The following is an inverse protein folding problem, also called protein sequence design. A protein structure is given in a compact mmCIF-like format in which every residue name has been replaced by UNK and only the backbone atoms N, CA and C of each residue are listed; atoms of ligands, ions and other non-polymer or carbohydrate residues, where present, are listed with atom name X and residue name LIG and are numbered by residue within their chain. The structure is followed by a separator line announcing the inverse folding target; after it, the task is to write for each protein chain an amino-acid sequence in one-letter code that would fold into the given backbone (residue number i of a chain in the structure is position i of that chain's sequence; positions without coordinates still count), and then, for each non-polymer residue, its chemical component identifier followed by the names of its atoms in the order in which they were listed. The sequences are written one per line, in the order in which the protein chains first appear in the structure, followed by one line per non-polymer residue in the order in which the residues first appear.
data_IF_184464135603
#
_entry.id   IF_184464135603
#
_cell.length_a   1.000
_cell.length_b   1.000
_cell.length_c   1.000
_cell.angle_alpha   90.00
_cell.angle_beta   90.00
_cell.angle_gamma   90.00
#
_symmetry.space_group_name_H-M   'P 1'
#
loop_
_entity.id
_entity.type
_entity.pdbx_description
1 polymer ?
#
# COMPACT_ATOMS: atom_id res chain seq x y z
N UNK A 1 -12.34 -2.49 -20.34
CA UNK A 1 -10.80 -2.38 -19.18
C UNK A 1 -11.30 -3.96 -17.96
N UNK A 2 -12.28 -3.80 -17.14
CA UNK A 2 -12.99 -5.06 -16.07
C UNK A 2 -12.34 -6.71 -16.60
N UNK A 3 -12.55 -7.25 -17.44
CA UNK A 3 -12.46 -8.46 -18.70
C UNK A 3 -10.79 -8.54 -18.46
N UNK A 4 -10.07 -7.22 -19.15
CA UNK A 4 -8.93 -7.32 -19.59
C UNK A 4 -7.74 -7.16 -18.57
N UNK A 5 -8.34 -6.43 -17.18
CA UNK A 5 -7.81 -6.34 -15.71
C UNK A 5 -7.87 -7.96 -15.14
N UNK A 6 -8.93 -8.45 -15.44
CA UNK A 6 -9.30 -9.95 -14.73
C UNK A 6 -8.17 -10.89 -15.40
N UNK A 7 -7.96 -10.96 -16.78
CA UNK A 7 -7.23 -11.75 -17.72
C UNK A 7 -6.21 -11.74 -17.08
N UNK A 8 -5.75 -10.33 -17.48
CA UNK A 8 -4.07 -10.27 -16.91
C UNK A 8 -3.75 -10.81 -15.61
N UNK A 9 -4.88 -10.31 -14.45
CA UNK A 9 -4.63 -11.29 -12.79
C UNK A 9 -4.47 -12.64 -13.46
N UNK A 10 -5.12 -13.36 -13.83
CA UNK A 10 -5.10 -14.82 -14.41
C UNK A 10 -3.59 -15.38 -14.82
N UNK A 11 -3.38 -13.85 -15.43
CA UNK A 11 -1.61 -14.78 -15.86
C UNK A 11 -0.60 -14.26 -15.27
N UNK A 12 -0.97 -12.92 -14.02
CA UNK A 12 0.06 -12.63 -13.03
C UNK A 12 -0.41 -14.03 -12.02
N UNK A 13 -1.52 -14.70 -11.89
CA UNK A 13 -1.54 -15.84 -11.07
C UNK A 13 -0.76 -16.93 -11.49
N UNK A 14 -0.85 -17.28 -12.75
CA UNK A 14 0.15 -18.51 -13.11
C UNK A 14 1.30 -18.47 -12.98
N UNK A 15 1.78 -16.95 -12.82
CA UNK A 15 2.86 -16.65 -12.97
C UNK A 15 3.77 -16.73 -11.76
N UNK A 16 2.87 -16.89 -10.44
CA UNK A 16 2.96 -16.96 -9.05
C UNK A 16 2.86 -18.08 -8.47
N UNK A 17 3.62 -18.51 -7.81
CA UNK A 17 3.43 -19.38 -6.81
C UNK A 17 2.03 -19.93 -6.48
N UNK A 18 2.03 -21.47 -6.58
CA UNK A 18 0.79 -22.21 -6.32
C UNK A 18 -0.01 -21.99 -5.01
N UNK A 19 -1.12 -21.77 -4.49
CA UNK A 19 -1.96 -21.89 -3.25
C UNK A 19 -2.57 -20.31 -3.03
N UNK A 20 -2.98 -20.08 -2.36
CA UNK A 20 -3.77 -19.40 -1.70
C UNK A 20 -2.33 -18.74 -0.49
N UNK A 21 -1.64 -17.89 -0.77
CA UNK A 21 -0.20 -17.62 0.30
C UNK A 21 -1.00 -16.22 0.70
N UNK A 22 -0.86 -16.08 2.35
CA UNK A 22 -1.39 -15.07 3.09
C UNK A 22 0.36 -14.33 3.26
N UNK A 23 -0.08 -12.74 3.23
CA UNK A 23 1.10 -12.19 3.53
C UNK A 23 2.21 -12.43 3.92
N UNK A 24 2.20 -13.10 5.20
CA UNK A 24 3.42 -13.21 5.48
C UNK A 24 4.86 -14.32 4.66
N UNK A 25 3.62 -15.62 3.83
CA UNK A 25 4.68 -16.80 2.81
C UNK A 25 4.92 -15.49 1.76
N UNK A 26 4.00 -14.27 0.91
CA UNK A 26 4.78 -13.44 -0.29
C UNK A 26 5.55 -13.12 0.58
N UNK A 27 5.76 -12.69 1.41
CA UNK A 27 6.91 -11.76 2.38
C UNK A 27 8.03 -12.52 2.22
N UNK A 28 8.32 -13.52 2.98
CA UNK A 28 9.16 -14.85 2.49
C UNK A 28 9.64 -15.48 1.25
N UNK A 29 8.94 -15.68 0.47
CA UNK A 29 9.45 -16.26 -0.68
C UNK A 29 10.35 -15.13 -1.45
N UNK A 30 9.58 -13.53 -1.43
CA UNK A 30 10.17 -12.34 -2.18
C UNK A 30 11.69 -11.95 -1.16
N UNK A 31 11.51 -12.34 0.51
CA UNK A 31 12.82 -12.21 1.39
C UNK A 31 13.71 -13.23 0.72
N UNK A 32 13.37 -14.50 0.79
CA UNK A 32 14.48 -15.88 0.05
C UNK A 32 15.09 -15.79 -1.28
N UNK A 33 14.56 -14.20 -2.18
CA UNK A 33 14.70 -14.66 -3.48
C UNK A 33 14.40 -15.48 -4.80
N UNK A 34 13.11 -16.19 -4.10
CA UNK A 34 12.31 -17.07 -4.89
C UNK A 34 11.18 -16.31 -5.16
N UNK A 35 10.83 -15.22 -4.92
CA UNK A 35 9.90 -14.12 -6.07
C UNK A 35 10.46 -13.61 -6.72
N UNK A 36 10.51 -12.56 -8.18
CA UNK A 36 11.23 -11.49 -8.34
C UNK A 36 10.67 -10.35 -8.36
N UNK A 37 9.30 -10.17 -7.84
CA UNK A 37 7.66 -9.13 -7.90
C UNK A 37 7.37 -9.43 -6.82
N UNK A 38 6.75 -8.31 -6.11
CA UNK A 38 6.14 -8.16 -4.86
C UNK A 38 5.13 -7.29 -4.79
N UNK A 39 3.83 -7.19 -4.76
CA UNK A 39 2.94 -6.23 -4.42
C UNK A 39 2.85 -6.09 -2.98
N UNK A 40 3.26 -5.03 -2.50
CA UNK A 40 3.37 -4.52 -1.10
C UNK A 40 3.24 -3.04 -0.88
N UNK A 41 3.22 -2.69 0.40
CA UNK A 41 2.74 -1.13 0.73
C UNK A 41 4.64 -1.06 1.32
N UNK A 42 5.30 -0.01 1.20
CA UNK A 42 6.29 0.45 1.92
C UNK A 42 6.36 0.23 3.30
N UNK A 43 5.54 -0.28 3.84
CA UNK A 43 6.07 -0.95 5.07
C UNK A 43 7.19 -1.52 5.26
N UNK A 44 7.39 -2.56 3.89
CA UNK A 44 8.20 -3.30 3.84
C UNK A 44 10.02 -2.71 3.96
N UNK A 45 9.98 -1.73 3.91
CA UNK A 45 11.26 -0.70 3.66
C UNK A 45 12.06 -0.85 4.83
N UNK A 46 11.89 -1.43 5.53
CA UNK A 46 13.32 -1.45 7.06
C UNK A 46 13.05 -3.25 7.26
N UNK A 47 12.08 -4.03 6.87
CA UNK A 47 12.41 -5.17 6.61
C UNK A 47 13.52 -5.63 5.74
N UNK A 48 13.20 -5.05 4.48
CA UNK A 48 13.99 -4.88 3.36
C UNK A 48 15.49 -4.53 3.35
N UNK A 49 15.91 -3.47 4.77
CA UNK A 49 17.14 -3.17 5.22
C UNK A 49 18.00 -4.38 6.04
N UNK A 50 17.52 -5.03 6.50
CA UNK A 50 17.59 -6.03 7.80
C UNK A 50 17.38 -4.98 9.00
N UNK A 51 16.50 -4.34 9.31
CA UNK A 51 16.53 -3.17 10.23
C UNK A 51 15.06 -4.29 11.35
N UNK A 52 14.75 -5.24 11.21
CA UNK A 52 13.72 -5.94 11.75
C UNK A 52 14.21 -7.21 12.43
N UNK A 53 14.24 -7.85 12.97
CA UNK A 53 14.81 -9.11 13.47
C UNK A 53 13.73 -10.15 13.50
N UNK A 54 12.41 -9.70 13.72
CA UNK A 54 10.81 -10.73 13.61
C UNK A 54 10.77 -11.15 11.50
N UNK A 55 11.14 -10.54 11.25
CA UNK A 55 11.05 -10.57 9.33
C UNK A 55 12.76 -9.99 8.90
N UNK A 56 13.82 -10.69 9.27
CA UNK A 56 14.81 -10.59 8.00
C UNK A 56 15.08 -11.04 7.16
N UNK A 57 15.55 -10.41 5.92
CA UNK A 57 16.45 -10.77 4.61
C UNK A 57 16.64 -12.36 5.27
N UNK A 58 16.62 -13.25 4.16
CA UNK A 58 16.95 -14.39 3.80
C UNK A 58 17.52 -15.10 2.76
N UNK A 59 18.25 -13.72 2.24
CA UNK A 59 18.92 -13.72 0.99
C UNK A 59 20.28 -14.27 0.41
N UNK A 60 20.93 -13.84 2.19
CA UNK A 60 21.89 -14.35 2.34
C UNK A 60 22.12 -14.69 3.68
N UNK A 61 22.97 -14.93 4.96
CA UNK A 61 23.23 -15.50 5.69
C UNK A 61 23.34 -14.45 7.02
N UNK A 62 23.37 -13.37 6.28
CA UNK A 62 23.22 -12.17 7.55
C UNK A 62 21.81 -11.45 7.47
N UNK A 63 21.20 -11.43 8.60
CA UNK A 63 19.80 -11.29 8.57
C UNK A 63 19.67 -9.79 8.90
N UNK A 64 20.72 -9.20 9.18
CA UNK A 64 20.73 -7.60 9.48
C UNK A 64 21.42 -6.93 7.97
N UNK A 65 21.47 -7.59 6.89
CA UNK A 65 22.16 -7.11 5.47
C UNK A 65 21.75 -5.95 4.59
N UNK A 66 21.43 -5.30 4.71
CA UNK A 66 20.63 -3.90 3.31
C UNK A 66 20.36 -4.67 2.21
N UNK A 67 21.87 -5.71 1.75
CA UNK A 67 22.13 -6.16 0.72
C UNK A 67 20.32 -6.42 -0.35
N UNK A 68 19.29 -7.12 0.21
CA UNK A 68 18.14 -7.11 -0.49
C UNK A 68 17.34 -5.34 -0.86
N UNK A 69 17.15 -4.81 0.23
CA UNK A 69 16.98 -2.99 -0.31
C UNK A 69 17.32 -2.55 -1.15
N UNK A 70 19.20 -2.64 -0.98
CA UNK A 70 19.66 -2.50 -2.60
C UNK A 70 19.17 -2.66 -3.48
N UNK A 71 19.04 -4.18 -4.06
CA UNK A 71 18.51 -4.79 -4.80
C UNK A 71 16.89 -4.99 -5.06
N UNK A 72 16.22 -4.03 -4.58
CA UNK A 72 15.06 -3.58 -4.94
C UNK A 72 14.70 -2.83 -5.30
N UNK A 73 14.26 -2.44 -6.61
CA UNK A 73 13.32 -1.55 -7.69
C UNK A 73 11.95 -1.41 -6.53
N UNK A 74 11.37 0.06 -7.35
CA UNK A 74 10.18 0.35 -6.47
C UNK A 74 9.40 0.87 -7.77
N UNK A 75 7.92 0.46 -8.01
CA UNK A 75 7.13 0.78 -9.43
C UNK A 75 6.07 1.09 -8.54
N UNK A 76 5.39 2.78 -7.92
CA UNK A 76 4.49 3.19 -7.61
C UNK A 76 3.31 3.92 -8.38
N UNK A 77 3.70 3.02 -9.69
CA UNK A 77 2.53 3.57 -10.54
C UNK A 77 2.18 2.41 -11.57
N UNK A 78 1.25 1.98 -11.87
CA UNK A 78 1.01 0.84 -13.15
C UNK A 78 0.22 1.56 -13.84
N UNK A 79 0.27 2.14 -15.51
CA UNK A 79 -0.20 1.67 -16.59
C UNK A 79 -0.64 0.61 -17.37
N UNK A 80 -1.82 0.69 -17.76
CA UNK A 80 -2.51 -0.34 -18.74
C UNK A 80 -2.58 0.48 -20.14
N UNK A 81 -3.15 -0.67 -20.66
CA UNK A 81 -4.17 0.08 -22.28
C UNK A 81 -5.11 0.78 -21.91
N UNK A 82 -6.02 0.56 -21.27
CA UNK A 82 -7.14 1.03 -20.56
C UNK A 82 -6.79 2.69 -19.82
N UNK A 83 -5.68 2.37 -19.36
CA UNK A 83 -5.21 3.84 -18.55
C UNK A 83 -3.86 3.77 -18.61
N UNK A 84 -3.44 4.60 -19.92
CA UNK A 84 -1.95 5.04 -20.23
C UNK A 84 -1.25 5.79 -19.22
N UNK A 85 -2.11 6.98 -18.14
CA UNK A 85 -1.49 7.48 -16.90
C UNK A 85 -1.35 6.82 -15.68
N UNK A 86 -1.80 5.74 -16.01
CA UNK A 86 -1.61 5.04 -14.29
C UNK A 86 -2.40 5.00 -13.53
N UNK A 87 -2.35 4.36 -12.35
CA UNK A 87 -2.52 4.34 -11.42
C UNK A 87 -2.01 3.89 -10.24
N UNK A 88 -2.05 4.85 -9.27
CA UNK A 88 -1.48 4.06 -7.39
C UNK A 88 -2.50 4.19 -6.85
N UNK A 89 -2.41 2.94 -5.85
CA UNK A 89 -3.32 2.83 -4.38
C UNK A 89 -2.41 3.27 -3.37
N UNK A 90 -3.64 4.10 -2.79
CA UNK A 90 -3.23 4.65 -1.62
C UNK A 90 -4.28 3.96 -0.38
N UNK A 91 -4.14 3.65 0.74
CA UNK A 91 -5.06 3.26 2.03
C UNK A 91 -4.85 4.68 2.83
N UNK A 92 -5.34 5.60 2.51
CA UNK A 92 -6.14 6.62 3.43
C UNK A 92 -6.70 6.34 4.83
N UNK A 93 -6.24 6.63 6.04
CA UNK A 93 -6.36 6.74 6.88
C UNK A 93 -7.22 8.14 7.52
N UNK A 94 -8.68 7.99 7.75
CA UNK A 94 -9.34 8.92 8.54
C UNK A 94 -9.58 8.84 10.26
N UNK A 95 -9.25 9.92 10.52
CA UNK A 95 -9.59 10.30 12.16
C UNK A 95 -11.01 10.65 12.27
N UNK A 96 -12.01 9.61 13.09
CA UNK A 96 -13.24 9.97 13.54
C UNK A 96 -13.44 10.26 14.57
N UNK A 97 -14.32 11.45 14.94
CA UNK A 97 -14.47 12.11 16.40
C UNK A 97 -16.16 11.36 16.80
N UNK A 98 -16.09 10.96 17.87
CA UNK A 98 -17.16 10.06 18.41
C UNK A 98 -17.73 11.16 19.15
N UNK A 99 -19.35 10.96 19.04
CA UNK A 99 -20.42 12.07 20.31
C UNK A 99 -20.10 11.63 21.53
N UNK A 100 -19.12 12.18 22.48
CA UNK A 100 -19.16 11.73 23.65
C UNK A 100 -18.38 13.26 24.68
N UNK A 101 -18.42 12.71 25.80
CA UNK A 101 -17.82 13.50 26.49
C UNK A 101 -16.92 14.10 26.73
N UNK A 102 -15.59 13.53 25.76
CA UNK A 102 -14.66 14.23 25.43
C UNK A 102 -14.31 14.86 23.89
N UNK A 103 -15.09 15.29 23.23
CA UNK A 103 -15.13 15.27 21.85
C UNK A 103 -14.77 16.48 21.69
N UNK A 104 -14.63 17.92 22.45
CA UNK A 104 -13.14 19.07 22.37
C UNK A 104 -12.13 18.29 22.78
N UNK A 105 -12.05 17.61 24.17
CA UNK A 105 -9.97 17.07 23.58
C UNK A 105 -9.94 15.99 22.57
N UNK A 106 -10.43 15.16 22.37
CA UNK A 106 -10.36 14.81 20.75
C UNK A 106 -10.02 15.63 19.62
N UNK A 107 -10.78 16.45 19.22
CA UNK A 107 -10.23 17.79 18.64
C UNK A 107 -8.88 18.63 18.63
N UNK A 108 -8.85 18.98 20.09
CA UNK A 108 -7.46 19.31 20.34
C UNK A 108 -6.67 18.60 19.97
N UNK A 109 -6.73 16.98 19.70
CA UNK A 109 -5.68 16.25 20.24
C UNK A 109 -5.33 15.94 18.54
N UNK A 110 -6.39 15.92 17.63
CA UNK A 110 -6.45 15.82 16.18
C UNK A 110 -5.42 17.27 15.66
N UNK A 111 -6.09 18.09 15.77
CA UNK A 111 -5.44 19.23 15.40
C UNK A 111 -3.91 19.59 15.73
N UNK A 112 -3.83 18.64 17.00
CA UNK A 112 -2.13 19.10 17.56
C UNK A 112 -1.78 17.75 16.60
N UNK A 113 -2.24 16.63 16.23
CA UNK A 113 -1.34 15.57 15.62
C UNK A 113 -1.19 15.99 14.19
N UNK A 114 -2.12 16.20 13.65
CA UNK A 114 -1.63 17.37 12.03
C UNK A 114 -1.03 18.78 12.44
N UNK A 115 -1.20 19.05 13.51
CA UNK A 115 -0.23 20.39 13.32
C UNK A 115 1.37 19.97 13.70
N UNK A 116 1.49 21.12 14.88
CA UNK A 116 2.52 21.13 15.52
C UNK A 116 3.21 19.46 16.22
N UNK A 117 2.28 18.40 16.18
CA UNK A 117 2.81 17.37 16.55
C UNK A 117 3.12 16.64 15.31
N UNK A 118 2.63 16.90 13.77
CA UNK A 118 2.66 16.09 12.72
C UNK A 118 3.85 15.10 12.46
N UNK A 119 5.34 16.07 12.45
CA UNK A 119 6.34 15.11 12.69
C UNK A 119 6.25 13.65 13.42
N UNK A 120 6.01 14.01 14.78
CA UNK A 120 5.55 13.28 15.92
C UNK A 120 4.93 12.19 15.78
N UNK A 121 3.78 12.59 15.14
CA UNK A 121 3.14 11.29 14.48
C UNK A 121 3.33 10.41 13.37
N UNK A 122 4.52 11.28 12.46
CA UNK A 122 4.62 10.79 11.49
C UNK A 122 5.54 9.34 11.89
N UNK A 123 6.38 10.15 12.56
CA UNK A 123 7.56 9.03 13.45
C UNK A 123 7.17 7.59 14.14
N UNK A 124 5.99 7.42 14.11
CA UNK A 124 5.78 6.17 14.70
C UNK A 124 5.29 5.42 13.45
N UNK A 125 6.24 4.83 13.09
CA UNK A 125 6.27 3.47 11.82
C UNK A 125 6.55 4.91 10.46
N UNK A 126 7.83 5.44 10.29
CA UNK A 126 7.62 6.25 9.05
C UNK A 126 7.63 5.89 7.71
N UNK A 127 8.19 4.12 7.80
CA UNK A 127 7.72 3.25 6.53
C UNK A 127 6.72 3.21 5.81
N UNK A 128 5.84 3.12 6.90
CA UNK A 128 4.29 3.08 6.62
C UNK A 128 3.29 3.97 6.77
N UNK A 129 4.02 5.68 6.98
CA UNK A 129 3.03 6.57 7.12
C UNK A 129 4.29 7.65 6.25
N UNK A 130 3.17 8.10 5.37
CA UNK A 130 3.40 9.02 4.39
C UNK A 130 2.84 10.36 4.62
N UNK A 131 3.64 11.81 4.85
CA UNK A 131 2.91 12.61 4.78
C UNK A 131 2.00 13.49 3.42
N UNK A 132 0.43 13.15 3.87
CA UNK A 132 -0.28 13.55 3.01
C UNK A 132 -0.47 15.36 3.12
N UNK A 133 0.48 15.99 4.05
CA UNK A 133 0.84 17.59 4.17
C UNK A 133 2.34 17.36 4.16
N UNK A 134 3.03 18.03 2.55
CA UNK A 134 4.08 18.04 2.41
C UNK A 134 4.94 19.17 2.91
N UNK A 135 4.38 20.09 3.17
CA UNK A 135 4.47 21.58 3.96
C UNK A 135 3.82 22.70 4.08
N UNK A 136 4.48 23.58 4.41
CA UNK A 136 3.56 24.71 4.90
C UNK A 136 3.99 25.69 4.27
N UNK A 137 3.56 26.99 4.37
CA UNK A 137 3.41 28.30 3.64
C UNK A 137 5.13 28.63 3.40
N UNK A 138 5.56 28.26 4.63
CA UNK A 138 7.08 29.19 4.37
C UNK A 138 8.05 28.24 4.28
N UNK A 139 8.00 26.47 3.84
CA UNK A 139 8.53 25.78 3.34
C UNK A 139 7.55 24.30 2.49
N UNK A 140 7.39 24.22 1.11
CA UNK A 140 6.45 23.51 0.70
C UNK A 140 6.78 22.00 0.60
N UNK A 141 7.66 21.29 1.23
CA UNK A 141 8.61 20.35 1.26
C UNK A 141 8.80 20.34 2.59
N UNK A 142 8.77 20.75 3.72
CA UNK A 142 8.91 20.90 4.97
C UNK A 142 9.02 19.51 5.80
N UNK A 143 7.55 18.85 5.68
CA UNK A 143 7.42 17.52 5.90
C UNK A 143 7.98 16.01 5.51
N UNK A 144 7.74 16.19 4.28
CA UNK A 144 8.55 15.28 3.44
C UNK A 144 9.93 15.11 3.60
N UNK A 145 11.21 16.54 3.76
CA UNK A 145 12.13 16.61 4.17
C UNK A 145 12.74 15.83 5.65
N UNK A 146 11.54 16.47 6.61
CA UNK A 146 11.44 15.69 7.88
C UNK A 146 11.20 14.53 7.94
N UNK A 147 9.49 13.93 7.34
CA UNK A 147 9.89 12.23 7.42
C UNK A 147 10.82 11.62 6.40
N UNK A 148 11.22 12.01 5.54
CA UNK A 148 12.88 10.88 5.07
C UNK A 148 13.96 10.55 5.94
N UNK A 149 13.77 11.75 6.99
CA UNK A 149 15.23 11.47 8.03
C UNK A 149 14.31 11.49 9.11
N UNK A 150 13.64 10.60 9.18
CA UNK A 150 13.59 10.02 10.47
C UNK A 150 13.80 8.71 10.69
N UNK A 151 14.48 8.20 11.34
CA UNK A 151 14.56 6.61 11.63
C UNK A 151 13.13 5.83 11.56
N UNK A 152 13.63 5.07 10.63
CA UNK A 152 13.06 3.73 10.36
C UNK A 152 13.55 2.13 10.98
N UNK A 153 12.47 1.43 11.13
CA UNK A 153 12.78 -0.13 11.92
C UNK A 153 12.37 -0.21 13.32
N UNK A 154 12.94 -1.12 13.74
CA UNK A 154 12.18 -1.91 14.89
C UNK A 154 12.85 -2.11 16.15
N UNK A 155 14.43 -3.08 15.52
CA UNK A 155 15.30 -3.54 16.47
C UNK A 155 16.42 -2.83 16.32
N UNK A 156 16.68 -2.14 14.84
CA UNK A 156 17.63 -1.66 14.62
C UNK A 156 17.36 -0.17 13.79
N UNK A 157 18.10 1.21 13.76
CA UNK A 157 17.10 2.22 13.37
C UNK A 157 18.39 2.86 12.34
N UNK A 158 17.81 3.00 11.00
CA UNK A 158 17.91 4.13 10.19
C UNK A 158 17.06 4.96 9.72
N UNK A 159 17.35 6.39 8.90
CA UNK A 159 16.48 7.16 8.04
C UNK A 159 16.41 6.29 6.93
N UNK A 160 15.26 6.70 6.14
CA UNK A 160 14.98 6.26 4.75
C UNK A 160 15.71 6.68 3.83
N UNK A 161 16.50 7.83 3.66
CA UNK A 161 17.61 9.06 2.80
C UNK A 161 18.75 8.11 2.85
N UNK A 162 18.76 7.14 4.40
CA UNK A 162 20.60 6.69 4.16
C UNK A 162 20.15 4.89 3.71
N UNK A 163 19.15 4.51 3.19
CA UNK A 163 19.46 3.20 3.01
C UNK A 163 18.50 3.05 1.44
N UNK A 164 18.01 4.34 1.35
CA UNK A 164 17.12 4.49 0.21
C UNK A 164 17.74 5.70 -0.92
N UNK A 165 17.59 5.57 -2.51
CA UNK A 165 17.81 5.94 -3.28
C UNK A 165 16.77 7.56 -2.85
N UNK A 166 17.30 8.85 -3.21
CA UNK A 166 16.55 10.17 -3.24
C UNK A 166 15.56 10.09 -4.39
N UNK A 167 15.47 9.21 -5.30
CA UNK A 167 14.51 9.22 -6.64
C UNK A 167 13.39 7.87 -5.80
N UNK A 168 13.77 6.98 -5.26
CA UNK A 168 12.86 6.24 -4.78
C UNK A 168 11.71 6.80 -3.54
N UNK A 169 12.31 7.50 -2.85
CA UNK A 169 11.29 8.63 -1.89
C UNK A 169 10.66 9.26 -2.34
N UNK A 170 11.26 10.47 -3.62
CA UNK A 170 10.50 11.12 -4.19
C UNK A 170 9.41 9.95 -4.86
N UNK A 171 9.59 9.28 -5.62
CA UNK A 171 8.46 8.44 -6.94
C UNK A 171 7.24 7.92 -5.75
N UNK A 172 7.75 7.34 -4.11
CA UNK A 172 6.80 7.08 -3.40
C UNK A 172 5.70 8.14 -2.84
N UNK A 173 6.44 9.38 -2.69
CA UNK A 173 5.81 11.04 -2.67
C UNK A 173 4.98 11.54 -3.85
N UNK A 174 5.59 11.23 -4.82
CA UNK A 174 4.76 11.73 -6.54
C UNK A 174 3.69 10.30 -6.31
N UNK A 175 3.61 9.09 -6.30
CA UNK A 175 2.41 8.59 -6.03
C UNK A 175 1.30 8.18 -5.39
N UNK A 176 1.13 9.50 -4.27
CA UNK A 176 0.35 10.33 -3.85
C UNK A 176 -0.48 10.96 -4.26
N UNK A 177 -0.01 11.68 -5.10
CA UNK A 177 -0.94 12.60 -6.15
C UNK A 177 -1.41 11.76 -7.42
N UNK A 178 -1.22 10.87 -7.58
CA UNK A 178 -2.20 10.36 -8.13
C UNK A 178 -2.82 8.75 -7.77
N UNK A 179 -2.80 8.65 -6.56
CA UNK A 179 -3.58 7.39 -5.76
C UNK A 179 -4.69 7.41 -5.65
N UNK A 180 -5.69 6.18 -6.33
CA UNK A 180 -6.77 6.47 -6.18
C UNK A 180 -7.42 5.63 -4.85
N UNK A 181 -8.49 5.73 -4.32
CA UNK A 181 -9.10 4.96 -3.42
C UNK A 181 -10.76 4.67 -3.87
N UNK A 182 -10.85 2.99 -4.34
CA UNK A 182 -11.90 3.26 -4.53
C UNK A 182 -13.57 3.58 -3.75
N UNK A 183 -14.43 3.97 -4.76
CA UNK A 183 -15.32 4.85 -4.39
C UNK A 183 -15.75 6.30 -3.64
N UNK A 184 -14.78 6.73 -2.77
CA UNK A 184 -13.99 8.25 -2.59
C UNK A 184 -14.27 9.18 -3.44
N UNK A 185 -13.54 8.88 -4.68
CA UNK A 185 -13.70 10.25 -5.43
C UNK A 185 -14.94 10.44 -6.03
N UNK A 186 -16.02 9.22 -6.39
CA UNK A 186 -17.52 8.90 -6.79
C UNK A 186 -18.09 9.40 -5.75
N UNK A 187 -17.43 9.23 -4.39
CA UNK A 187 -18.82 9.74 -3.61
C UNK A 187 -19.90 8.38 -3.18
N UNK A 188 -18.78 7.06 -3.62
CA UNK A 188 -19.98 6.00 -3.71
C UNK A 188 -19.12 5.37 -2.56
N UNK A 189 -18.91 5.86 -0.96
CA UNK A 189 -18.09 5.19 0.06
C UNK A 189 -18.80 3.80 0.50
N UNK A 190 -20.09 4.03 0.34
CA UNK A 190 -20.89 3.07 1.26
C UNK A 190 -21.07 1.91 0.33
N UNK A 191 -21.20 2.35 -1.03
CA UNK A 191 -21.74 1.37 -2.13
C UNK A 191 -20.30 0.15 -2.35
N UNK A 192 -19.25 0.68 -2.14
CA UNK A 192 -17.73 0.32 -2.21
C UNK A 192 -17.76 -0.45 -1.05
N UNK A 193 -17.96 -0.45 0.08
CA UNK A 193 -18.08 -1.08 1.74
C UNK A 193 -18.77 -2.20 1.44
N UNK A 194 -19.96 -2.22 1.05
CA UNK A 194 -21.34 -2.96 0.81
C UNK A 194 -20.14 -4.07 0.09
N UNK A 195 -19.83 -3.78 -1.24
CA UNK A 195 -19.69 -4.92 -2.35
C UNK A 195 -18.28 -5.22 -1.60
N UNK A 196 -16.98 -4.75 -0.95
CA UNK A 196 -16.07 -5.72 -0.34
C UNK A 196 -16.16 -5.91 0.59
N UNK A 197 -17.53 -5.68 1.51
CA UNK A 197 -17.76 -6.75 2.76
C UNK A 197 -18.54 -8.04 2.35
N UNK A 198 -19.43 -7.91 1.09
CA UNK A 198 -20.16 -8.92 0.49
C UNK A 198 -18.76 -9.88 -0.39
N UNK A 199 -17.49 -9.71 -0.50
CA UNK A 199 -16.46 -10.48 -0.96
C UNK A 199 -16.73 -10.66 -2.51
N UNK A 200 -17.55 -10.14 -3.54
CA UNK A 200 -18.15 -11.00 -4.69
C UNK A 200 -17.17 -10.82 -5.48
N UNK A 201 -16.17 -9.99 -5.77
CA UNK A 201 -15.28 -9.56 -6.93
C UNK A 201 -14.18 -10.23 -6.57
N UNK A 202 -14.22 -10.77 -5.08
CA UNK A 202 -13.27 -11.82 -4.46
C UNK A 202 -13.21 -13.42 -4.79
N UNK A 203 -14.40 -13.50 -4.71
CA UNK A 203 -14.87 -15.12 -5.56
C UNK A 203 -15.15 -15.63 -6.79
N UNK A 204 -15.53 -14.27 -7.38
CA UNK A 204 -15.31 -14.12 -9.03
C UNK A 204 -14.27 -13.74 -9.70
N UNK A 205 -13.56 -13.27 -9.71
CA UNK A 205 -12.61 -13.64 -9.65
C UNK A 205 -11.08 -14.70 -9.55
N UNK A 206 -11.92 -15.48 -8.22
CA UNK A 206 -11.28 -16.55 -7.98
C UNK A 206 -11.94 -17.93 -8.96
N UNK A 207 -12.66 -17.85 -9.13
CA UNK A 207 -13.15 -18.53 -10.05
C UNK A 207 -12.56 -18.54 -11.75
N UNK A 208 -12.33 -17.10 -11.72
CA UNK A 208 -11.72 -17.09 -13.04
C UNK A 208 -10.07 -18.00 -13.34
N UNK A 209 -9.53 -17.56 -11.99
CA UNK A 209 -7.91 -18.16 -11.72
C UNK A 209 -8.08 -19.69 -11.30
N UNK A 210 -9.24 -20.33 -11.31
CA UNK A 210 -9.12 -21.50 -11.09
C UNK A 210 -9.80 -22.27 -12.74
N UNK A 211 -9.87 -21.57 -13.20
CA UNK A 211 -9.92 -22.05 -14.58
C UNK A 211 -11.91 -22.28 -14.98
N UNK A 212 -12.40 -22.19 -14.05
CA UNK A 212 -14.22 -22.46 -14.12
C UNK A 212 -14.57 -21.65 -14.46
N UNK A 213 -14.27 -19.85 -14.60
CA UNK A 213 -15.40 -18.96 -15.44
C UNK A 213 -14.24 -18.22 -16.43
N UNK A 214 -14.89 -18.19 -17.02
CA UNK A 214 -14.13 -16.69 -18.08
C UNK A 214 -14.41 -15.70 -17.60
N UNK A 215 -13.12 -14.64 -17.55
CA UNK A 215 -13.39 -13.21 -17.08
C UNK A 215 -14.40 -12.72 -17.51
N UNK A 216 -14.70 -12.51 -18.82
CA UNK A 216 -16.42 -11.98 -18.92
C UNK A 216 -17.53 -12.33 -18.32
N UNK A 217 -17.41 -13.70 -18.23
CA UNK A 217 -18.72 -14.03 -17.52
C UNK A 217 -18.25 -13.77 -15.85
N UNK A 218 -17.62 -13.94 -15.41
CA UNK A 218 -17.10 -12.93 -14.00
C UNK A 218 -17.82 -12.10 -13.67
N UNK A 219 -16.73 -11.19 -14.80
CA UNK A 219 -17.53 -9.17 -15.34
C UNK A 219 -18.98 -9.18 -15.24
N UNK A 220 -19.92 -10.35 -15.58
CA UNK A 220 -21.11 -10.47 -15.71
C UNK A 220 -21.90 -10.73 -14.65
N UNK A 221 -21.13 -11.59 -14.17
CA UNK A 221 -21.24 -11.79 -12.58
C UNK A 221 -21.50 -11.08 -11.41
N UNK A 222 -20.39 -10.54 -11.32
CA UNK A 222 -19.84 -9.20 -10.77
C UNK A 222 -20.90 -8.01 -10.76
N UNK A 223 -21.95 -7.88 -11.93
CA UNK A 223 -22.24 -6.42 -12.51
C UNK A 223 -23.71 -6.93 -11.99
N UNK A 224 -24.14 -8.13 -12.42
CA UNK A 224 -25.27 -8.37 -11.49
C UNK A 224 -25.55 -8.35 -10.18
N UNK A 225 -24.13 -9.44 -9.53
CA UNK A 225 -24.61 -9.28 -8.23
C UNK A 225 -24.49 -7.54 -7.24
N UNK A 226 -23.57 -6.81 -7.93
CA UNK A 226 -23.31 -5.37 -7.38
C UNK A 226 -24.95 -4.58 -7.68
N UNK A 227 -25.49 -4.83 -8.72
CA UNK A 227 -26.86 -4.52 -9.08
C UNK A 227 -28.01 -4.31 -7.39
N UNK A 228 -27.59 -5.68 -7.20
CA UNK A 228 -28.51 -6.28 -6.34
C UNK A 228 -28.29 -5.96 -4.49
N UNK A 229 -27.12 -5.22 -4.86
CA UNK A 229 -26.63 -4.73 -2.99
C UNK A 229 -27.26 -2.89 -3.20
N UNK A 230 -28.25 -3.16 -2.22
CA UNK A 230 -29.05 -1.95 -1.74
C UNK A 230 -28.23 -1.34 -0.73
#
# INVERSE_FOLDING_TARGET
ACVEAIDFYQELAKASPPGDLFWQQSRELYFAGKAAMIIWSPFIMDELAGLRDSAPPTINDDPTSPELASKTGFITNFAGPSNPSGAAWADVRFMIITDSANTEVAQEWIKYAVGDGYVQTLSIAPEGKFPVRRGDASDSDKFVQAWSSLPVGVDRKAPLKDLYDASVINDIVAGLDVAERWGVKEGQLSAASKVINSQIINREVREVIDGNKSASDAVAAINSQISDID
#
